data_IF_908320023031
#
_entry.id   IF_908320023031
#
_cell.length_a   1.000
_cell.length_b   1.000
_cell.length_c   1.000
_cell.angle_alpha   90.00
_cell.angle_beta   90.00
_cell.angle_gamma   90.00
#
_symmetry.space_group_name_H-M   'P 1'
#
loop_
_entity.id
_entity.type
_entity.pdbx_description
1 polymer ?
#
# COMPACT_ATOMS: atom_id res chain seq x y z
N UNK A 1 -7.89 -10.70 14.07
CA UNK A 1 -8.01 -11.11 12.51
C UNK A 1 -6.64 -10.29 12.15
N UNK A 2 -5.84 -10.76 11.32
CA UNK A 2 -4.95 -10.40 10.73
C UNK A 2 -4.63 -10.17 9.54
N UNK A 3 -5.52 -11.04 8.98
CA UNK A 3 -5.57 -11.30 7.24
C UNK A 3 -6.50 -10.64 6.62
N UNK A 4 -5.71 -9.63 5.32
CA UNK A 4 -6.67 -8.88 4.60
C UNK A 4 -6.84 -9.59 2.93
N UNK A 5 -7.63 -9.60 2.90
CA UNK A 5 -7.73 -9.80 1.38
C UNK A 5 -7.97 -9.01 -0.28
N UNK A 6 -7.02 -8.92 -1.08
CA UNK A 6 -6.75 -8.12 -1.78
C UNK A 6 -7.32 -8.58 -2.96
N UNK A 7 -8.41 -8.13 -4.00
CA UNK A 7 -8.62 -8.59 -5.32
C UNK A 7 -8.02 -7.81 -6.63
N UNK A 8 -6.83 -8.54 -7.15
CA UNK A 8 -6.27 -7.63 -8.57
C UNK A 8 -6.81 -8.62 -9.56
N UNK A 9 -6.65 -7.56 -10.61
CA UNK A 9 -6.57 -8.06 -12.08
C UNK A 9 -5.12 -8.74 -12.75
N UNK A 10 -4.84 -9.56 -12.44
CA UNK A 10 -4.10 -10.16 -13.77
C UNK A 10 -3.62 -9.60 -15.15
N UNK A 11 -2.31 -9.53 -15.68
CA UNK A 11 -2.59 -9.18 -17.37
C UNK A 11 -3.43 -9.94 -18.00
N UNK A 12 -3.70 -11.20 -17.78
CA UNK A 12 -4.49 -12.14 -18.37
C UNK A 12 -6.00 -11.84 -18.38
N UNK A 13 -6.36 -10.56 -17.73
CA UNK A 13 -8.14 -10.08 -17.22
C UNK A 13 -8.48 -10.73 -16.61
N UNK A 14 -8.10 -11.82 -15.57
CA UNK A 14 -7.86 -12.90 -14.52
C UNK A 14 -8.38 -12.68 -13.14
N UNK A 15 -9.18 -12.29 -12.28
CA UNK A 15 -9.58 -12.02 -11.25
C UNK A 15 -8.68 -12.81 -10.23
N UNK A 16 -7.59 -12.32 -9.38
CA UNK A 16 -6.77 -13.06 -8.48
C UNK A 16 -7.35 -12.30 -6.94
N UNK A 17 -6.92 -13.10 -6.11
CA UNK A 17 -6.81 -12.83 -4.74
C UNK A 17 -6.00 -13.36 -4.39
N UNK A 18 -4.96 -12.03 -3.46
CA UNK A 18 -3.84 -11.78 -2.66
C UNK A 18 -3.99 -11.67 -1.71
N UNK A 19 -3.39 -12.33 -0.63
CA UNK A 19 -3.34 -12.57 0.74
C UNK A 19 -2.01 -12.13 1.47
N UNK A 20 -2.31 -10.58 2.55
CA UNK A 20 -1.60 -9.67 3.00
C UNK A 20 -1.90 -10.14 4.87
N UNK A 21 -0.80 -10.71 4.59
CA UNK A 21 -0.61 -11.04 6.28
C UNK A 21 0.88 -10.21 7.34
N UNK A 22 0.25 -9.56 8.30
CA UNK A 22 1.63 -8.54 8.31
C UNK A 22 3.00 -9.38 9.52
N UNK A 23 2.73 -10.76 9.58
CA UNK A 23 3.51 -11.52 10.21
C UNK A 23 3.88 -12.40 8.93
N UNK A 24 4.18 -11.94 7.64
CA UNK A 24 4.51 -13.15 6.59
C UNK A 24 5.38 -11.88 6.35
N UNK A 25 6.79 -12.06 5.48
CA UNK A 25 7.71 -11.58 4.88
C UNK A 25 6.86 -10.51 3.64
N UNK A 26 5.75 -11.35 2.62
CA UNK A 26 5.06 -10.84 1.91
C UNK A 26 3.88 -9.92 2.67
N UNK A 27 4.45 -8.84 3.18
CA UNK A 27 3.48 -7.58 3.53
C UNK A 27 3.54 -6.32 3.11
N UNK A 28 4.46 -6.05 1.91
CA UNK A 28 4.54 -4.41 1.10
C UNK A 28 3.48 -4.98 0.37
N UNK A 29 2.73 -3.45 -0.01
CA UNK A 29 1.75 -3.05 -0.73
C UNK A 29 1.89 -1.87 -1.66
N UNK A 30 1.42 -1.90 -3.07
CA UNK A 30 1.72 -1.21 -4.42
C UNK A 30 0.50 -0.45 -3.99
N UNK A 31 0.52 0.94 -4.58
CA UNK A 31 -0.49 1.59 -4.68
C UNK A 31 -0.60 2.71 -5.69
N UNK A 32 -1.89 3.39 -6.19
CA UNK A 32 -1.44 4.06 -7.66
C UNK A 32 -0.81 5.65 -6.38
N UNK A 33 0.20 6.14 -6.97
CA UNK A 33 0.57 7.10 -6.87
C UNK A 33 -0.80 8.31 -6.80
N UNK A 34 -0.41 9.49 -5.46
CA UNK A 34 -1.40 10.49 -6.05
C UNK A 34 -0.87 11.61 -6.57
N UNK A 35 -1.65 11.88 -7.94
CA UNK A 35 -1.61 12.66 -9.30
C UNK A 35 -0.93 13.81 -9.42
N UNK A 36 -0.63 14.16 -8.03
CA UNK A 36 -0.46 15.48 -7.29
C UNK A 36 0.75 16.50 -8.06
N UNK A 37 1.29 15.72 -9.53
CA UNK A 37 2.58 16.07 -10.04
C UNK A 37 3.69 16.63 -9.60
N UNK A 38 3.80 16.14 -8.54
CA UNK A 38 5.19 16.40 -7.94
C UNK A 38 6.12 14.73 -8.09
N UNK A 39 5.46 13.53 -8.55
CA UNK A 39 6.66 12.60 -8.33
C UNK A 39 6.29 11.60 -9.75
N UNK A 40 7.58 11.78 -10.37
CA UNK A 40 7.70 11.10 -12.40
C UNK A 40 7.15 9.71 -11.52
N UNK A 41 6.69 9.16 -10.94
CA UNK A 41 6.68 7.56 -11.17
C UNK A 41 4.99 7.31 -9.98
N UNK A 42 4.64 6.39 -10.92
CA UNK A 42 3.06 6.43 -10.92
C UNK A 42 2.33 5.46 -9.56
N UNK A 43 3.50 5.15 -9.09
CA UNK A 43 3.17 4.55 -8.27
C UNK A 43 3.74 4.47 -6.58
N UNK A 44 3.34 3.94 -5.46
CA UNK A 44 3.76 4.62 -4.32
C UNK A 44 3.96 2.75 -3.79
N UNK A 45 4.78 2.64 -3.02
CA UNK A 45 5.20 1.60 -2.08
C UNK A 45 5.15 1.86 -0.20
N UNK A 46 4.75 0.50 0.32
CA UNK A 46 3.88 0.64 1.65
C UNK A 46 4.03 -0.60 2.25
N UNK A 47 4.91 -0.58 3.46
CA UNK A 47 5.24 -2.12 4.35
C UNK A 47 3.90 -1.78 4.95
N UNK A 48 3.07 -2.87 5.41
CA UNK A 48 2.23 -2.92 6.45
C UNK A 48 2.20 -3.70 7.55
N UNK A 49 2.52 -2.84 8.51
CA UNK A 49 2.61 -2.69 9.94
C UNK A 49 1.33 -3.71 11.09
N UNK A 50 0.41 -3.52 10.20
CA UNK A 50 -1.18 -3.98 11.07
C UNK A 50 -2.49 -3.72 10.40
N UNK A 51 -3.11 -4.82 10.18
CA UNK A 51 -4.61 -4.50 10.02
C UNK A 51 -5.75 -4.29 10.38
N UNK A 52 -6.49 -3.43 10.59
CA UNK A 52 -7.29 -3.42 11.70
C UNK A 52 -8.96 -3.00 10.93
N UNK A 53 -9.08 -2.98 12.02
CA UNK A 53 -11.05 -2.30 11.60
C UNK A 53 -11.85 -1.94 12.99
N UNK A 54 -12.40 -0.99 12.36
CA UNK A 54 -13.58 -0.27 13.26
C UNK A 54 -14.66 -0.56 12.88
N UNK A 55 -16.02 -0.46 13.75
CA UNK A 55 -17.34 -0.32 13.42
C UNK A 55 -17.76 1.15 13.73
N UNK A 56 -17.89 2.04 12.60
CA UNK A 56 -18.68 3.02 12.27
C UNK A 56 -19.09 3.29 11.86
N UNK A 57 -20.46 4.20 13.02
CA UNK A 57 -21.47 4.78 12.45
C UNK A 57 -21.36 5.99 11.80
N UNK A 58 -22.37 6.30 10.88
CA UNK A 58 -22.03 8.02 10.29
C UNK A 58 -23.22 8.41 10.95
N UNK A 59 -23.20 9.28 11.16
CA UNK A 59 -24.22 10.44 11.57
C UNK A 59 -24.27 11.79 10.99
N UNK A 60 -23.98 11.67 9.70
CA UNK A 60 -23.86 12.85 9.02
C UNK A 60 -25.07 13.77 8.78
N UNK A 61 -25.89 14.35 7.80
CA UNK A 61 -26.95 14.59 7.09
C UNK A 61 -27.35 13.77 6.40
N UNK A 62 -26.46 12.82 5.31
CA UNK A 62 -27.20 11.93 4.66
C UNK A 62 -27.36 10.33 5.36
N UNK A 63 -27.19 10.41 6.49
CA UNK A 63 -27.39 9.06 7.23
C UNK A 63 -28.57 8.72 7.55
N UNK A 64 -29.18 7.80 6.94
CA UNK A 64 -30.54 7.29 7.08
C UNK A 64 -30.34 6.03 7.82
N UNK A 65 -29.41 5.32 8.10
CA UNK A 65 -29.54 4.34 9.10
C UNK A 65 -28.58 4.86 10.39
N UNK A 66 -28.34 4.71 11.12
CA UNK A 66 -27.78 4.10 12.47
C UNK A 66 -27.05 3.55 12.69
N UNK A 67 -26.74 2.48 11.30
CA UNK A 67 -26.20 1.26 11.75
C UNK A 67 -24.73 1.03 11.82
N UNK A 68 -23.89 0.45 13.12
CA UNK A 68 -22.49 0.03 12.28
C UNK A 68 -22.33 -0.93 11.55
N UNK A 69 -21.11 0.09 10.21
CA UNK A 69 -20.69 -0.64 9.15
C UNK A 69 -19.15 -0.57 10.08
N UNK A 70 -18.83 -1.87 9.68
CA UNK A 70 -17.14 -2.26 9.85
C UNK A 70 -16.40 -1.77 8.39
N UNK A 71 -15.37 -0.70 8.71
CA UNK A 71 -14.14 -0.38 7.99
C UNK A 71 -12.78 -1.24 7.99
N UNK A 72 -12.58 -1.56 7.38
CA UNK A 72 -11.27 -1.79 7.22
C UNK A 72 -9.96 -1.11 7.29
N UNK A 73 -8.85 -0.83 7.64
CA UNK A 73 -7.92 0.00 7.43
C UNK A 73 -6.35 -0.75 7.39
N UNK A 74 -5.57 -0.20 6.86
CA UNK A 74 -4.28 -0.70 6.54
C UNK A 74 -3.44 0.20 7.51
N UNK A 75 -2.55 0.12 8.40
CA UNK A 75 -1.70 0.49 9.38
C UNK A 75 0.05 0.66 8.35
N UNK A 76 0.32 1.60 7.80
CA UNK A 76 1.50 1.27 6.63
C UNK A 76 2.65 2.21 7.00
N UNK A 77 3.67 2.23 6.97
CA UNK A 77 5.05 2.52 6.90
C UNK A 77 5.71 3.26 5.11
N UNK A 78 5.19 4.43 4.59
CA UNK A 78 5.63 4.72 3.14
C UNK A 78 7.38 4.26 3.05
N UNK A 79 7.65 4.12 1.60
CA UNK A 79 8.60 3.89 1.16
C UNK A 79 8.72 4.87 -0.07
N UNK A 80 9.88 5.72 0.07
CA UNK A 80 10.15 6.88 -0.82
C UNK A 80 11.17 6.11 -1.91
N UNK A 81 10.54 6.54 -3.37
CA UNK A 81 11.36 6.06 -4.44
C UNK A 81 12.73 6.99 -4.84
N UNK A 82 13.71 5.53 -5.19
CA UNK A 82 15.36 6.98 -5.48
C UNK A 82 15.66 7.30 -6.77
N UNK A 83 15.72 8.52 -7.09
CA UNK A 83 15.65 8.88 -8.28
C UNK A 83 17.05 8.14 -9.22
N UNK A 84 17.50 6.57 -9.13
CA UNK A 84 18.21 5.78 -9.71
C UNK A 84 17.04 5.57 -10.84
N UNK A 85 17.84 5.54 -11.89
CA UNK A 85 17.83 4.99 -13.57
C UNK A 85 17.17 3.43 -13.19
N UNK A 86 15.57 3.21 -13.89
CA UNK A 86 15.19 2.27 -13.23
C UNK A 86 13.88 1.93 -14.39
N UNK A 87 13.26 1.39 -14.23
CA UNK A 87 12.21 0.24 -16.02
C UNK A 87 12.96 0.05 -16.65
N UNK A 88 12.20 -0.05 -17.99
CA UNK A 88 12.38 -1.34 -18.83
C UNK A 88 13.53 -0.76 -19.97
N UNK A 89 14.36 0.62 -19.99
CA UNK A 89 15.27 1.28 -20.49
C UNK A 89 16.51 0.61 -19.93
N UNK A 90 16.29 0.44 -18.66
CA UNK A 90 17.49 -0.04 -17.71
C UNK A 90 17.75 -1.12 -17.04
N UNK A 91 16.58 -2.04 -17.36
CA UNK A 91 16.59 -3.36 -17.32
C UNK A 91 16.78 -3.33 -15.82
N UNK A 92 16.35 -2.30 -15.20
CA UNK A 92 16.64 -2.18 -13.71
C UNK A 92 15.03 -1.99 -12.79
N UNK A 93 15.25 -2.49 -11.49
CA UNK A 93 13.93 -2.46 -10.41
C UNK A 93 13.98 -0.92 -10.06
N UNK A 94 12.73 -0.77 -9.46
CA UNK A 94 13.02 0.67 -9.27
C UNK A 94 13.34 0.35 -7.34
N UNK A 95 14.18 1.33 -7.05
CA UNK A 95 14.83 1.07 -5.82
C UNK A 95 14.26 2.39 -4.81
N UNK A 96 13.95 1.52 -3.83
CA UNK A 96 12.90 2.08 -2.54
C UNK A 96 13.61 2.40 -1.63
N UNK A 97 13.35 3.36 -0.81
CA UNK A 97 14.29 3.23 0.57
C UNK A 97 12.81 3.58 1.89
N UNK A 98 13.38 3.35 2.84
CA UNK A 98 12.32 3.66 3.77
C UNK A 98 12.34 5.24 3.93
N UNK A 99 11.06 5.71 4.28
CA UNK A 99 11.06 7.53 4.49
C UNK A 99 11.49 7.49 6.30
N UNK A 100 12.54 8.48 6.32
CA UNK A 100 12.99 8.59 7.33
C UNK A 100 12.08 8.38 8.70
N UNK A 101 11.99 7.87 9.63
CA UNK A 101 10.92 7.90 10.95
C UNK A 101 10.89 9.03 11.38
N UNK A 102 11.98 10.14 11.27
CA UNK A 102 11.75 11.52 11.68
C UNK A 102 10.22 12.42 10.96
N UNK A 103 10.21 11.75 9.90
CA UNK A 103 9.11 12.85 9.11
C UNK A 103 7.79 12.03 9.72
N UNK A 104 6.97 13.28 9.75
CA UNK A 104 5.09 13.09 9.90
C UNK A 104 4.72 12.21 8.73
N UNK A 105 5.22 12.11 8.10
CA UNK A 105 5.00 11.55 6.51
C UNK A 105 5.64 10.14 6.68
N UNK A 106 6.17 9.26 7.34
CA UNK A 106 6.42 8.47 7.44
C UNK A 106 5.79 7.22 7.66
N UNK A 107 4.37 7.64 8.43
CA UNK A 107 3.50 6.54 8.62
C UNK A 107 2.30 6.95 7.90
N UNK A 108 1.34 6.12 7.63
CA UNK A 108 -0.45 6.55 7.02
C UNK A 108 -1.30 5.22 7.65
N UNK A 109 -2.51 5.41 7.25
CA UNK A 109 -3.67 4.95 6.97
C UNK A 109 -3.83 4.98 5.27
N UNK A 110 -3.97 3.25 4.73
CA UNK A 110 -4.46 2.72 3.72
C UNK A 110 -5.54 1.84 3.46
N UNK A 111 -6.86 2.66 2.45
CA UNK A 111 -7.92 1.76 2.74
C UNK A 111 -7.41 0.50 1.79
N UNK A 112 -7.72 -0.82 2.13
CA UNK A 112 -7.48 -2.26 1.23
C UNK A 112 -7.78 -1.88 -0.14
N UNK A 113 -8.93 -1.53 -0.64
CA UNK A 113 -9.43 -1.01 -1.86
C UNK A 113 -8.67 -0.57 -2.63
N UNK A 114 -7.53 0.39 -2.14
CA UNK A 114 -6.85 1.35 -2.79
C UNK A 114 -5.37 0.27 -3.19
N UNK A 115 -5.16 -0.75 -2.70
CA UNK A 115 -4.03 -1.69 -3.22
C UNK A 115 -4.40 -2.28 -4.04
N UNK A 116 -3.34 -1.94 -5.23
CA UNK A 116 -3.32 -2.72 -6.68
C UNK A 116 -2.55 -4.04 -6.62
N UNK A 117 -1.87 -4.19 -5.30
CA UNK A 117 -1.14 -5.81 -5.57
C UNK A 117 0.04 -5.59 -4.42
N UNK A 118 0.06 -6.80 -4.19
CA UNK A 118 1.22 -6.87 -3.39
C UNK A 118 2.53 -7.27 -3.67
N UNK A 119 3.93 -6.45 -4.14
CA UNK A 119 4.83 -6.91 -4.81
C UNK A 119 6.14 -7.88 -4.35
N UNK A 120 5.93 -9.36 -4.95
CA UNK A 120 6.66 -9.92 -4.95
C UNK A 120 7.89 -9.87 -4.69
N UNK A 121 8.80 -9.93 -3.18
CA UNK A 121 9.68 -9.70 -2.79
C UNK A 121 11.07 -9.17 -3.61
N UNK A 122 11.46 -9.62 -4.52
CA UNK A 122 12.42 -9.36 -5.84
C UNK A 122 12.02 -7.93 -6.38
N UNK A 123 11.07 -7.59 -6.32
CA UNK A 123 10.18 -6.36 -7.16
C UNK A 123 10.83 -4.96 -6.43
N UNK A 124 11.50 -5.18 -4.99
CA UNK A 124 12.27 -4.39 -4.40
C UNK A 124 13.46 -4.47 -3.70
N UNK A 125 14.28 -3.59 -4.22
CA UNK A 125 15.67 -3.44 -3.32
C UNK A 125 15.46 -2.15 -2.34
N UNK A 126 15.95 -3.21 -1.36
CA UNK A 126 15.72 -2.08 -0.03
C UNK A 126 16.51 -1.57 0.53
N UNK A 127 17.48 -0.52 -0.33
CA UNK A 127 18.45 0.25 0.29
C UNK A 127 18.71 0.46 1.53
N UNK A 128 19.24 -0.21 2.53
CA UNK A 128 19.34 -0.17 4.15
C UNK A 128 20.09 0.93 3.80
N UNK A 129 20.12 2.53 4.43
CA UNK A 129 20.90 3.74 4.86
C UNK A 129 21.07 3.25 6.07
N UNK A 130 21.90 2.39 6.69
CA UNK A 130 22.53 2.39 7.84
C UNK A 130 23.20 3.69 8.38
#
# INVERSE_FOLDING_TARGET
HNICRINYTTYDLRRETETVNPNCDHRDVMLLADTDGTTSHPFSYAHVLGIYHANVIYTGPTARDYLSRRVEFLWVRWFEVTNSPAGYDHCALDKVKFVPMARSDAFGFVDPSDVLRSPLAPLLRCSHAL
#
